data_IF_223939084325
#
_entry.id   IF_223939084325
#
_cell.length_a   1.000
_cell.length_b   1.000
_cell.length_c   1.000
_cell.angle_alpha   90.00
_cell.angle_beta   90.00
_cell.angle_gamma   90.00
#
_symmetry.space_group_name_H-M   'P 1'
#
loop_
_entity.id
_entity.type
_entity.pdbx_description
1 polymer ?
#
# COMPACT_ATOMS: atom_id res chain seq x y z
N UNK A 1 41.91 6.94 14.62
CA UNK A 1 40.95 6.36 13.30
C UNK A 1 40.03 7.37 12.78
N UNK A 2 39.54 7.02 11.93
CA UNK A 2 38.89 8.04 10.84
C UNK A 2 37.66 7.16 10.58
N UNK A 3 36.44 6.86 11.71
CA UNK A 3 35.31 6.42 11.28
C UNK A 3 35.17 6.45 9.77
N UNK A 4 34.83 6.10 9.18
CA UNK A 4 34.43 5.57 7.78
C UNK A 4 32.38 5.98 7.55
N UNK A 5 31.68 6.81 6.63
CA UNK A 5 30.60 6.47 7.29
C UNK A 5 29.35 5.21 7.04
N UNK A 6 30.12 4.60 6.26
CA UNK A 6 29.43 3.05 6.06
C UNK A 6 30.01 2.73 7.19
N UNK A 7 30.65 2.29 8.13
CA UNK A 7 31.08 1.69 9.35
C UNK A 7 30.05 2.46 10.47
N UNK A 8 29.71 3.90 10.19
CA UNK A 8 28.63 4.46 11.00
C UNK A 8 27.30 4.36 10.74
N UNK A 9 27.16 3.98 9.97
CA UNK A 9 25.75 4.07 9.21
C UNK A 9 25.28 2.54 9.81
N UNK A 10 26.09 1.43 9.26
CA UNK A 10 26.19 -0.01 10.14
C UNK A 10 26.21 -0.05 11.20
N UNK A 11 26.66 0.23 12.23
CA UNK A 11 26.76 0.46 13.65
C UNK A 11 25.41 1.38 14.47
N UNK A 12 24.64 2.45 13.33
CA UNK A 12 23.58 2.99 13.90
C UNK A 12 22.51 2.26 13.74
N UNK A 13 22.17 0.79 12.40
CA UNK A 13 21.38 0.37 12.47
C UNK A 13 21.19 -1.01 13.08
N UNK A 14 22.44 -1.17 13.49
CA UNK A 14 22.30 -2.67 14.39
C UNK A 14 23.08 -2.08 16.00
N UNK A 15 22.09 -2.53 16.84
CA UNK A 15 22.10 -2.17 17.87
C UNK A 15 23.28 -3.28 18.66
N UNK A 16 23.45 -4.55 18.22
CA UNK A 16 24.18 -5.49 18.33
C UNK A 16 25.77 -5.24 18.23
N UNK A 17 26.07 -4.27 17.38
CA UNK A 17 27.11 -3.42 16.98
C UNK A 17 28.09 -2.56 18.29
N UNK A 18 29.18 -2.02 18.39
CA UNK A 18 30.07 -1.57 19.35
C UNK A 18 30.11 -0.26 18.49
N UNK A 19 29.96 1.02 19.93
CA UNK A 19 30.19 2.26 18.54
C UNK A 19 32.01 2.49 18.18
N UNK A 20 31.35 2.58 16.68
CA UNK A 20 32.48 2.75 16.17
C UNK A 20 33.62 3.28 16.94
N UNK A 21 35.12 2.76 16.80
CA UNK A 21 36.27 3.22 17.46
C UNK A 21 36.70 4.80 16.76
N UNK A 22 37.43 5.73 17.74
CA UNK A 22 37.80 7.01 17.15
C UNK A 22 36.60 7.93 16.84
N UNK A 23 35.19 7.75 16.95
CA UNK A 23 34.20 8.47 16.71
C UNK A 23 34.66 9.69 17.68
N UNK A 24 34.53 11.05 17.52
CA UNK A 24 34.81 11.93 18.70
C UNK A 24 33.76 13.32 18.27
N UNK A 25 33.47 13.94 19.87
CA UNK A 25 32.45 14.97 19.70
C UNK A 25 33.42 16.34 19.10
N UNK A 26 32.57 17.10 19.28
CA UNK A 26 32.75 19.02 18.65
C UNK A 26 34.00 19.24 19.69
N UNK A 27 34.59 19.11 20.48
CA UNK A 27 35.48 19.00 21.77
C UNK A 27 36.39 17.98 20.78
N UNK A 28 36.58 16.89 20.44
CA UNK A 28 37.69 16.18 20.66
C UNK A 28 37.40 15.00 21.37
N UNK A 29 36.69 14.36 22.29
CA UNK A 29 36.12 13.57 22.97
C UNK A 29 35.15 12.55 22.77
N UNK A 30 35.23 11.43 23.17
CA UNK A 30 34.93 10.39 22.08
C UNK A 30 33.18 10.42 22.43
N UNK A 31 32.39 9.90 21.43
CA UNK A 31 30.90 10.60 21.14
C UNK A 31 30.63 9.19 21.37
N UNK A 32 30.85 8.25 22.22
CA UNK A 32 29.73 6.72 22.44
C UNK A 32 28.45 7.31 22.93
N UNK A 33 28.41 8.06 23.85
CA UNK A 33 27.24 8.81 24.56
C UNK A 33 26.39 9.42 23.74
N UNK A 34 26.74 10.25 22.79
CA UNK A 34 25.90 11.20 21.77
C UNK A 34 25.36 10.04 20.62
N UNK A 35 26.38 9.14 20.12
CA UNK A 35 26.35 7.86 19.25
C UNK A 35 25.15 7.21 19.80
N UNK A 36 24.99 6.37 20.90
CA UNK A 36 23.75 5.80 21.55
C UNK A 36 22.48 6.64 21.87
N UNK A 37 22.67 8.02 21.89
CA UNK A 37 21.60 8.76 22.21
C UNK A 37 20.98 8.82 20.38
N UNK A 38 21.74 8.38 19.58
CA UNK A 38 21.28 9.10 18.15
C UNK A 38 20.73 7.52 17.63
N UNK A 39 21.01 6.80 18.01
CA UNK A 39 21.22 5.11 17.15
C UNK A 39 19.34 4.68 17.97
N UNK A 40 19.29 5.02 19.84
CA UNK A 40 17.87 5.20 19.82
C UNK A 40 16.67 6.36 19.15
N UNK A 41 17.41 7.01 19.58
CA UNK A 41 16.39 8.11 18.55
C UNK A 41 15.76 7.79 17.52
N UNK A 42 17.03 6.61 16.14
CA UNK A 42 16.62 6.42 14.99
C UNK A 42 15.91 5.12 15.08
N UNK A 43 16.25 4.54 15.93
CA UNK A 43 14.91 2.82 16.37
C UNK A 43 13.69 3.31 16.76
N UNK A 44 13.51 4.65 17.38
CA UNK A 44 12.22 5.20 17.85
C UNK A 44 11.37 5.61 17.31
N UNK A 45 11.76 6.35 16.00
CA UNK A 45 11.16 7.04 14.85
C UNK A 45 10.96 6.30 13.91
N UNK A 46 11.71 5.18 13.80
CA UNK A 46 11.06 4.07 12.68
C UNK A 46 9.97 3.06 13.12
N UNK A 47 10.17 2.89 14.31
CA UNK A 47 9.17 1.97 14.93
C UNK A 47 7.72 2.98 15.18
N UNK A 48 7.66 4.57 15.32
CA UNK A 48 6.35 5.28 15.09
C UNK A 48 6.35 5.37 13.41
N UNK A 49 7.04 5.11 12.98
CA UNK A 49 6.91 5.10 11.67
C UNK A 49 6.08 4.62 11.04
N UNK A 50 6.32 3.02 11.20
CA UNK A 50 5.43 1.59 10.95
C UNK A 50 4.36 1.65 12.08
N UNK A 51 4.14 2.39 12.70
CA UNK A 51 2.83 2.58 13.30
C UNK A 51 1.91 3.54 12.73
N UNK A 52 2.21 4.93 12.24
CA UNK A 52 1.78 5.10 11.62
C UNK A 52 1.38 4.57 10.22
N UNK A 53 2.38 3.91 9.69
CA UNK A 53 2.29 3.29 8.20
C UNK A 53 1.70 2.23 8.17
N UNK A 54 1.28 1.39 9.38
CA UNK A 54 0.20 0.12 9.25
C UNK A 54 -1.06 0.18 10.51
N UNK A 55 -1.85 1.65 10.08
CA UNK A 55 -2.60 1.32 11.19
C UNK A 55 -3.87 0.39 11.04
N UNK A 56 -4.31 -0.61 10.28
CA UNK A 56 -4.93 -1.93 10.19
C UNK A 56 -4.41 -2.40 10.99
N UNK A 57 -3.17 -2.83 10.77
CA UNK A 57 -2.06 -4.01 11.46
C UNK A 57 -2.51 -3.15 13.16
N UNK A 58 -1.55 -1.88 13.69
CA UNK A 58 -2.69 -1.81 14.79
C UNK A 58 -3.36 -1.99 15.82
N UNK A 59 -4.50 -1.62 14.72
CA UNK A 59 -5.86 -2.34 15.42
C UNK A 59 -6.11 -3.78 15.41
N UNK A 60 -5.45 -4.54 14.46
CA UNK A 60 -5.84 -5.66 14.79
C UNK A 60 -5.05 -6.32 15.44
N UNK A 61 -3.48 -5.70 15.93
CA UNK A 61 -2.30 -7.15 16.94
C UNK A 61 -3.01 -5.87 18.22
N UNK A 62 -2.97 -4.55 18.15
CA UNK A 62 -2.74 -3.82 19.37
C UNK A 62 -1.04 -3.08 19.24
N UNK A 63 -1.28 -1.90 19.54
CA UNK A 63 -0.25 -0.90 19.14
C UNK A 63 1.44 -1.97 19.96
N UNK A 64 1.01 -2.11 20.91
CA UNK A 64 2.76 -2.91 21.79
C UNK A 64 3.03 -4.08 20.77
N UNK A 65 2.03 -4.84 19.96
CA UNK A 65 2.32 -6.03 19.61
C UNK A 65 3.36 -5.49 18.11
N UNK A 66 2.55 -4.25 17.64
CA UNK A 66 2.93 -3.68 16.64
C UNK A 66 4.63 -3.06 16.73
N UNK A 67 4.79 -2.69 18.12
CA UNK A 67 5.84 -1.99 18.70
C UNK A 67 6.52 -3.18 18.45
N UNK A 68 6.71 -4.50 18.86
CA UNK A 68 7.33 -5.58 19.02
C UNK A 68 7.75 -5.93 17.50
N UNK A 69 6.87 -5.42 16.87
CA UNK A 69 7.18 -6.52 15.10
C UNK A 69 8.14 -5.52 14.56
N UNK A 70 7.81 -3.90 14.50
CA UNK A 70 8.49 -3.33 13.93
C UNK A 70 10.25 -3.14 14.75
N UNK A 71 10.09 -3.46 15.88
CA UNK A 71 11.70 -4.01 16.17
C UNK A 71 12.30 -5.15 16.05
N UNK A 72 11.24 -5.69 15.60
CA UNK A 72 11.73 -7.12 14.60
C UNK A 72 12.16 -6.89 13.08
N UNK A 73 11.01 -5.99 12.42
CA UNK A 73 11.36 -5.21 11.41
C UNK A 73 12.47 -4.96 11.24
N UNK A 74 12.74 -3.66 11.98
CA UNK A 74 13.94 -2.83 11.56
C UNK A 74 15.37 -3.82 11.68
N UNK A 75 15.51 -4.39 12.42
CA UNK A 75 16.51 -5.79 12.46
C UNK A 75 17.27 -6.44 10.84
N UNK A 76 15.69 -7.25 10.89
CA UNK A 76 15.36 -7.80 9.36
C UNK A 76 15.92 -7.05 8.18
N UNK A 77 15.21 -5.52 7.96
CA UNK A 77 14.88 -4.63 6.80
C UNK A 77 15.24 -3.28 7.20
N UNK A 78 16.73 -3.00 7.71
CA UNK A 78 17.35 -1.58 7.88
C UNK A 78 16.35 -0.35 6.49
N UNK A 79 16.22 0.62 6.74
CA UNK A 79 15.25 1.69 5.83
C UNK A 79 17.19 1.67 4.63
N UNK A 80 16.41 1.24 3.50
CA UNK A 80 16.68 1.48 2.38
C UNK A 80 17.44 3.04 1.85
N UNK A 81 16.22 3.76 2.34
CA UNK A 81 16.13 5.19 1.52
C UNK A 81 16.03 6.08 2.57
N UNK A 82 16.14 7.27 2.77
CA UNK A 82 16.00 8.32 3.40
C UNK A 82 14.63 8.84 3.72
N UNK A 83 13.80 7.97 2.29
CA UNK A 83 12.16 8.53 2.13
C UNK A 83 11.49 7.87 3.35
N UNK A 84 10.93 8.29 4.29
CA UNK A 84 10.14 7.29 5.76
C UNK A 84 8.75 6.57 5.05
N UNK A 85 8.17 7.69 3.90
CA UNK A 85 6.67 7.13 3.28
C UNK A 85 7.38 5.94 2.35
N UNK A 86 8.57 5.34 2.29
CA UNK A 86 8.34 4.18 1.99
C UNK A 86 9.31 2.87 2.71
N UNK A 87 9.09 3.16 4.09
CA UNK A 87 10.06 2.52 4.85
C UNK A 87 8.49 1.68 5.36
N UNK A 88 8.66 0.17 5.49
CA UNK A 88 7.87 -1.03 6.09
C UNK A 88 7.19 -1.86 4.70
N UNK A 89 8.12 -1.19 3.22
CA UNK A 89 7.49 -1.71 1.80
C UNK A 89 7.41 -3.40 1.79
N UNK A 90 8.37 -4.15 2.67
CA UNK A 90 8.88 -5.66 3.09
C UNK A 90 7.72 -5.99 4.08
N UNK A 91 7.51 -5.04 4.86
CA UNK A 91 6.58 -5.99 5.81
C UNK A 91 5.73 -6.88 5.95
N UNK A 92 4.61 -6.66 4.69
CA UNK A 92 3.59 -7.80 4.63
C UNK A 92 4.29 -8.92 4.23
N UNK A 93 5.39 -9.37 3.08
CA UNK A 93 6.03 -10.26 3.28
C UNK A 93 7.12 -10.60 4.52
N UNK A 94 7.02 -9.69 5.32
CA UNK A 94 8.10 -10.26 6.86
C UNK A 94 6.79 -11.03 7.37
N UNK A 95 5.41 -10.39 7.81
CA UNK A 95 4.60 -11.20 8.40
C UNK A 95 3.93 -11.87 7.95
N UNK A 96 4.12 -12.30 6.52
CA UNK A 96 3.97 -13.98 5.88
C UNK A 96 4.73 -15.06 6.36
N UNK A 97 6.15 -14.76 6.78
CA UNK A 97 7.29 -15.32 6.71
C UNK A 97 7.11 -15.40 8.40
N UNK A 98 6.36 -14.94 9.42
CA UNK A 98 6.06 -15.50 10.67
C UNK A 98 5.37 -16.20 10.81
N UNK A 99 6.06 -17.67 11.63
CA UNK A 99 4.96 -18.73 12.35
C UNK A 99 4.18 -18.48 13.38
N UNK A 100 4.31 -17.74 14.10
CA UNK A 100 3.69 -16.91 15.21
C UNK A 100 2.37 -16.17 14.53
N UNK A 101 2.17 -16.24 13.82
CA UNK A 101 1.19 -15.06 13.02
C UNK A 101 0.66 -16.22 12.43
N UNK A 102 0.90 -17.62 11.45
CA UNK A 102 0.11 -18.01 11.01
C UNK A 102 -1.33 -18.43 11.03
N UNK A 103 -1.96 -18.24 12.17
CA UNK A 103 -3.01 -18.34 12.30
C UNK A 103 -4.07 -17.26 12.20
N UNK A 104 -3.57 -15.80 11.90
CA UNK A 104 -3.70 -14.67 11.55
C UNK A 104 -3.20 -14.72 9.76
N UNK A 105 -4.05 -15.62 9.02
CA UNK A 105 -3.40 -15.76 7.57
C UNK A 105 -3.86 -14.14 6.97
N UNK A 106 -4.84 -13.66 7.26
CA UNK A 106 -5.11 -12.05 6.50
C UNK A 106 -3.88 -10.92 6.78
N UNK A 107 -3.11 -11.26 7.70
CA UNK A 107 -2.30 -9.95 8.10
C UNK A 107 -1.33 -9.55 7.42
N UNK A 108 -0.58 -10.43 6.12
CA UNK A 108 0.04 -9.62 5.11
C UNK A 108 -0.49 -9.00 4.42
N UNK A 109 -2.32 -9.38 4.00
CA UNK A 109 -3.29 -8.68 3.07
C UNK A 109 -3.60 -7.29 3.59
N UNK A 110 -3.84 -7.27 5.16
CA UNK A 110 -4.09 -6.22 6.05
C UNK A 110 -2.68 -4.94 5.61
N UNK A 111 -1.69 -5.96 5.71
CA UNK A 111 -0.50 -4.41 5.38
C UNK A 111 -0.09 -4.31 4.28
N UNK A 112 -1.03 -5.29 3.12
CA UNK A 112 -0.80 -4.52 1.81
C UNK A 112 -1.83 -3.40 1.52
N UNK A 113 -3.00 -3.45 2.39
CA UNK A 113 -3.73 -2.66 2.42
C UNK A 113 -3.54 -1.15 2.67
N UNK A 114 -2.84 -1.20 3.80
CA UNK A 114 -2.25 -0.25 4.23
C UNK A 114 -1.45 0.64 3.65
N UNK A 115 -0.12 -0.57 3.22
CA UNK A 115 0.59 0.43 2.05
C UNK A 115 0.06 0.68 1.24
N UNK A 116 -1.01 -0.12 0.06
CA UNK A 116 -1.53 0.74 -0.57
C UNK A 116 -2.25 1.91 -0.56
N UNK A 117 -2.81 2.50 0.60
CA UNK A 117 -3.44 3.43 1.29
C UNK A 117 -2.64 4.64 0.85
N UNK A 118 -1.25 4.28 1.85
CA UNK A 118 -0.06 5.15 1.92
C UNK A 118 0.70 5.52 0.50
N UNK A 119 0.53 4.42 -0.55
CA UNK A 119 0.82 5.21 -1.87
C UNK A 119 -0.49 6.03 -2.40
N UNK A 120 -1.19 5.20 -2.58
CA UNK A 120 -2.28 6.73 -2.96
C UNK A 120 -2.18 7.81 -3.02
N UNK A 121 -1.95 8.17 -1.21
CA UNK A 121 -1.52 9.44 -0.34
C UNK A 121 -0.87 10.22 -0.98
N UNK A 122 0.43 9.35 -1.34
CA UNK A 122 1.84 10.02 -1.94
C UNK A 122 1.84 10.16 -3.66
N UNK A 123 0.96 9.33 -4.23
CA UNK A 123 1.11 8.97 -5.62
C UNK A 123 0.74 10.69 -6.36
N UNK A 124 1.44 10.48 -7.56
CA UNK A 124 1.21 12.15 -8.27
C UNK A 124 -0.52 12.44 -8.55
N UNK A 125 -0.45 13.81 -8.27
CA UNK A 125 -2.00 14.16 -8.97
C UNK A 125 -1.74 14.18 -10.67
N UNK A 126 -3.14 13.71 -10.85
CA UNK A 126 -3.63 13.55 -12.38
C UNK A 126 -5.10 14.17 -12.03
N UNK A 127 -5.55 14.82 -13.28
CA UNK A 127 -6.83 15.13 -13.53
C UNK A 127 -7.69 14.63 -13.97
N UNK A 128 -8.98 13.78 -13.10
CA UNK A 128 -9.96 13.26 -14.15
C UNK A 128 -10.45 13.68 -15.48
N UNK A 129 -10.50 12.63 -15.90
CA UNK A 129 -11.62 13.23 -17.24
C UNK A 129 -12.81 13.44 -17.17
N UNK A 130 -13.72 14.32 -17.54
CA UNK A 130 -15.20 14.38 -16.97
C UNK A 130 -15.92 13.65 -17.56
N UNK A 131 -16.78 13.42 -16.47
CA UNK A 131 -17.64 12.27 -16.99
C UNK A 131 -18.52 12.03 -18.46
N UNK A 132 -18.43 13.72 -18.85
CA UNK A 132 -19.71 14.28 -19.80
C UNK A 132 -18.47 13.64 -21.05
N UNK A 133 -17.42 12.97 -20.97
CA UNK A 133 -16.47 13.03 -22.30
C UNK A 133 -16.66 11.52 -22.66
N UNK A 134 -17.12 10.82 -21.80
CA UNK A 134 -17.65 9.18 -21.79
C UNK A 134 -18.81 8.87 -22.12
N UNK A 135 -19.64 10.00 -21.43
CA UNK A 135 -21.30 9.23 -21.85
C UNK A 135 -21.47 10.71 -23.61
N UNK A 136 -20.58 11.23 -23.77
CA UNK A 136 -20.44 11.78 -25.40
C UNK A 136 -20.30 10.71 -26.06
N UNK A 137 -19.60 9.69 -26.06
CA UNK A 137 -19.42 8.43 -26.44
C UNK A 137 -20.07 7.99 -26.98
N UNK A 138 -20.19 7.03 -28.49
CA UNK A 138 -21.51 6.47 -29.04
C UNK A 138 -20.88 4.76 -28.42
N UNK A 139 -22.00 3.74 -27.89
CA UNK A 139 -21.29 3.00 -27.56
C UNK A 139 -20.49 1.95 -27.82
N UNK A 140 -19.68 2.01 -29.44
CA UNK A 140 -19.20 1.15 -30.37
C UNK A 140 -17.66 1.87 -29.83
N UNK A 141 -17.58 3.57 -29.79
CA UNK A 141 -16.57 3.89 -29.40
C UNK A 141 -16.09 3.64 -28.45
N UNK A 142 -16.97 3.89 -27.61
CA UNK A 142 -16.74 3.44 -26.05
C UNK A 142 -16.29 2.50 -25.54
N UNK A 143 -16.81 1.22 -26.18
CA UNK A 143 -16.29 -0.03 -26.44
C UNK A 143 -15.01 -0.14 -27.00
N UNK A 144 -14.23 0.69 -28.08
CA UNK A 144 -12.81 0.53 -28.75
C UNK A 144 -12.27 1.55 -27.73
N UNK A 145 -12.19 1.97 -26.58
CA UNK A 145 -10.84 2.89 -26.07
C UNK A 145 -10.44 2.22 -24.94
N UNK A 146 -9.37 2.97 -24.80
CA UNK A 146 -8.23 2.47 -24.13
C UNK A 146 -8.41 3.61 -22.66
N UNK A 147 -8.39 2.92 -21.61
CA UNK A 147 -8.48 3.99 -20.57
C UNK A 147 -7.36 3.96 -19.45
N UNK A 148 -6.76 5.40 -19.60
CA UNK A 148 -5.52 5.13 -18.69
C UNK A 148 -5.81 5.79 -17.32
N UNK A 149 -5.29 4.79 -16.35
CA UNK A 149 -5.70 5.20 -14.92
C UNK A 149 -4.82 6.54 -14.28
N UNK A 150 -5.48 6.74 -13.00
CA UNK A 150 -4.44 8.03 -11.94
C UNK A 150 -3.65 6.93 -11.57
N UNK A 151 -2.67 7.49 -11.31
CA UNK A 151 -1.44 7.07 -11.04
C UNK A 151 -1.59 6.56 -8.91
N UNK A 152 -2.55 7.45 -8.81
CA UNK A 152 -2.90 6.72 -7.50
C UNK A 152 -3.77 6.05 -7.23
N UNK A 153 -4.63 4.88 -8.18
CA UNK A 153 -4.97 4.05 -8.29
C UNK A 153 -4.42 2.37 -7.84
N UNK A 154 -5.21 2.00 -6.82
CA UNK A 154 -4.19 0.54 -6.47
C UNK A 154 -5.28 -0.71 -6.72
N UNK A 155 -5.03 -1.89 -7.16
CA UNK A 155 -5.53 -3.10 -7.27
C UNK A 155 -5.26 -4.09 -5.96
N UNK A 156 -6.11 -4.48 -5.33
CA UNK A 156 -5.28 -5.23 -3.98
C UNK A 156 -5.99 -6.47 -4.27
N UNK A 157 -5.67 -8.15 -4.29
CA UNK A 157 -6.54 -9.33 -4.31
C UNK A 157 -6.43 -9.67 -3.19
N UNK A 158 -7.50 -10.34 -2.42
CA UNK A 158 -7.04 -10.91 -1.16
C UNK A 158 -7.89 -12.24 -0.85
N UNK A 159 -7.67 -13.11 -1.00
CA UNK A 159 -8.30 -14.71 -0.85
C UNK A 159 -8.82 -14.43 1.27
N UNK A 160 -9.04 -13.48 1.72
CA UNK A 160 -9.57 -13.09 2.83
C UNK A 160 -10.32 -11.59 2.35
N UNK A 161 -11.33 -11.52 3.72
CA UNK A 161 -12.06 -10.23 3.62
C UNK A 161 -11.50 -9.50 3.79
N UNK A 162 -10.53 -9.03 3.33
CA UNK A 162 -9.37 -7.39 3.69
C UNK A 162 -10.63 -6.27 3.74
N UNK A 163 -11.23 -6.08 2.91
CA UNK A 163 -12.45 -4.74 2.59
C UNK A 163 -13.50 -4.81 4.19
N UNK A 164 -13.94 -6.17 4.55
CA UNK A 164 -14.33 -5.74 5.31
C UNK A 164 -14.08 -5.97 7.09
N UNK A 165 -12.96 -6.27 6.83
CA UNK A 165 -11.59 -6.90 7.92
C UNK A 165 -11.39 -5.20 8.32
N UNK A 166 -11.27 -4.21 7.43
CA UNK A 166 -10.77 -2.97 7.37
C UNK A 166 -12.14 -2.24 7.30
N UNK A 167 -13.36 -2.77 7.21
CA UNK A 167 -14.06 -1.76 7.78
C UNK A 167 -14.58 -1.51 8.97
N UNK A 168 -15.11 -3.11 9.60
CA UNK A 168 -14.97 -3.39 10.99
C UNK A 168 -13.97 -2.60 11.97
N UNK A 169 -12.74 -2.46 11.99
CA UNK A 169 -11.82 -1.86 12.91
C UNK A 169 -12.14 -0.14 12.18
N UNK A 170 -12.33 0.44 10.93
CA UNK A 170 -12.12 1.96 11.09
C UNK A 170 -13.71 2.64 11.21
N UNK A 171 -14.78 1.85 10.65
CA UNK A 171 -16.22 2.13 10.54
C UNK A 171 -16.76 1.63 11.57
N UNK A 172 -17.36 3.10 12.06
CA UNK A 172 -18.92 2.70 13.05
C UNK A 172 -19.93 1.67 12.60
N UNK A 173 -20.39 0.43 13.55
CA UNK A 173 -21.23 -0.11 13.33
C UNK A 173 -20.92 -1.10 12.05
N UNK A 174 -19.83 -0.99 11.49
CA UNK A 174 -19.30 -1.88 10.25
C UNK A 174 -20.06 -3.49 10.53
N UNK A 175 -20.30 -4.33 9.49
CA UNK A 175 -20.84 -5.37 9.80
C UNK A 175 -19.77 -6.66 10.05
N UNK A 176 -20.34 -7.38 10.33
CA UNK A 176 -19.01 -8.57 10.86
C UNK A 176 -18.58 -9.07 9.75
N UNK A 177 -17.36 -9.11 9.19
CA UNK A 177 -16.52 -9.82 8.09
C UNK A 177 -17.10 -10.63 7.42
N UNK A 178 -17.67 -11.22 6.33
CA UNK A 178 -17.85 -12.05 5.57
C UNK A 178 -16.92 -13.22 5.17
N UNK A 179 -17.06 -14.47 5.72
CA UNK A 179 -15.91 -15.76 5.07
C UNK A 179 -16.02 -15.62 2.94
N UNK A 180 -15.65 -14.65 3.27
CA UNK A 180 -15.06 -14.53 1.51
C UNK A 180 -13.95 -14.11 1.19
N UNK A 181 -13.18 -14.48 0.23
CA UNK A 181 -12.28 -13.24 -0.88
C UNK A 181 -12.77 -12.11 -1.47
N UNK A 182 -12.30 -11.14 -1.28
CA UNK A 182 -12.72 -10.03 -1.75
C UNK A 182 -11.42 -9.36 -2.32
N UNK A 183 -11.28 -8.52 -3.57
CA UNK A 183 -10.85 -7.77 -4.45
C UNK A 183 -11.04 -6.31 -4.17
N UNK A 184 -10.16 -5.43 -4.33
CA UNK A 184 -10.22 -4.00 -3.42
C UNK A 184 -9.93 -3.09 -4.53
N UNK A 185 -10.82 -2.42 -4.82
CA UNK A 185 -10.06 -0.71 -5.79
C UNK A 185 -9.73 0.01 -4.45
N UNK A 186 -8.45 0.68 -4.69
CA UNK A 186 -7.94 1.82 -4.22
C UNK A 186 -7.92 3.22 -5.01
N UNK A 187 -8.89 4.26 -4.82
CA UNK A 187 -8.55 5.58 -5.68
C UNK A 187 -8.36 6.95 -4.39
N UNK A 188 -7.97 7.53 -4.89
CA UNK A 188 -7.49 8.94 -4.49
C UNK A 188 -8.02 10.05 -5.36
N UNK A 189 -10.08 10.11 -4.72
CA UNK A 189 -11.10 11.32 -5.56
C UNK A 189 -9.93 12.82 -4.88
N UNK A 190 -9.72 13.79 -5.00
CA UNK A 190 -9.32 14.65 -4.32
C UNK A 190 -7.61 14.08 -4.10
N UNK A 191 -7.57 14.77 -2.88
CA UNK A 191 -6.20 13.80 -1.85
C UNK A 191 -6.65 13.03 -0.78
N UNK A 192 -7.73 12.58 -0.58
CA UNK A 192 -7.65 11.58 0.29
C UNK A 192 -8.29 9.91 -0.18
N UNK A 193 -7.16 9.21 -0.30
CA UNK A 193 -7.48 7.79 -0.87
C UNK A 193 -8.92 7.18 0.18
N UNK A 194 -9.42 6.61 -0.77
CA UNK A 194 -10.85 5.66 -0.39
C UNK A 194 -10.87 4.14 -0.95
N UNK A 195 -11.19 3.51 -0.14
CA UNK A 195 -11.17 2.24 -0.52
C UNK A 195 -12.80 1.70 -0.74
N UNK A 196 -12.53 0.69 -2.04
CA UNK A 196 -13.84 0.30 -2.38
C UNK A 196 -14.21 -1.59 -2.94
N UNK A 197 -14.93 -2.74 -2.39
CA UNK A 197 -14.87 -3.54 -2.73
C UNK A 197 -15.07 -3.51 -4.50
N UNK A 198 -14.60 -4.63 -5.14
CA UNK A 198 -14.71 -5.03 -6.16
C UNK A 198 -15.86 -6.01 -6.17
N UNK A 199 -17.08 -6.11 -7.24
CA UNK A 199 -17.26 -6.72 -7.80
C UNK A 199 -17.10 -8.47 -8.32
N UNK A 200 -17.22 -9.47 -8.07
CA UNK A 200 -16.37 -11.06 -8.79
C UNK A 200 -16.15 -10.48 -10.58
N UNK A 201 -14.79 -10.61 -10.78
CA UNK A 201 -14.25 -10.40 -12.18
C UNK A 201 -14.01 -8.53 -12.22
N UNK A 202 -14.22 -7.87 -11.01
CA UNK A 202 -13.53 -6.35 -11.28
C UNK A 202 -12.23 -6.17 -11.07
N UNK A 203 -11.62 -6.99 -10.51
CA UNK A 203 -10.20 -6.87 -10.53
C UNK A 203 -9.61 -7.32 -11.64
N UNK A 204 -10.07 -8.52 -12.71
CA UNK A 204 -9.65 -8.60 -13.52
C UNK A 204 -9.53 -7.87 -14.47
N UNK A 205 -11.02 -7.44 -14.73
CA UNK A 205 -11.35 -6.23 -15.76
C UNK A 205 -10.08 -5.20 -15.84
N UNK A 206 -10.21 -4.54 -14.03
CA UNK A 206 -9.35 -3.61 -14.48
C UNK A 206 -7.61 -3.95 -14.57
N UNK A 207 -7.46 -4.95 -14.23
CA UNK A 207 -5.67 -5.69 -14.74
C UNK A 207 -5.75 -5.66 -16.14
N UNK A 208 -7.13 -6.26 -16.76
CA UNK A 208 -6.59 -6.17 -18.43
C UNK A 208 -6.83 -4.34 -18.72
N UNK A 209 -7.65 -3.75 -18.86
CA UNK A 209 -7.16 -2.37 -18.90
C UNK A 209 -6.14 -1.74 -18.17
N UNK A 210 -5.27 -1.85 -16.88
CA UNK A 210 -3.78 -1.57 -17.05
C UNK A 210 -2.84 -1.93 -17.87
N UNK A 211 -3.43 -3.17 -18.40
CA UNK A 211 -2.10 -4.00 -19.33
C UNK A 211 -2.36 -3.63 -20.86
N UNK A 212 -3.07 -2.71 -21.08
CA UNK A 212 -3.53 -1.70 -22.23
C UNK A 212 -4.87 -2.06 -23.01
N UNK A 213 -5.21 -2.98 -22.70
CA UNK A 213 -7.07 -3.70 -23.45
C UNK A 213 -7.82 -2.49 -23.85
N UNK A 214 -8.69 -2.56 -24.30
CA UNK A 214 -9.45 -1.73 -24.72
C UNK A 214 -10.93 -2.30 -23.75
N UNK A 215 -11.89 -1.32 -23.66
CA UNK A 215 -13.22 -1.73 -22.77
C UNK A 215 -13.91 -2.99 -23.29
N UNK A 216 -13.72 -3.25 -24.57
CA UNK A 216 -14.38 -4.31 -25.28
C UNK A 216 -13.32 -5.74 -25.25
N UNK A 217 -12.34 -5.58 -25.80
CA UNK A 217 -11.24 -6.23 -25.08
C UNK A 217 -11.47 -7.02 -23.79
N UNK A 218 -11.43 -6.27 -22.81
CA UNK A 218 -11.52 -6.80 -20.84
C UNK A 218 -12.58 -7.21 -20.83
N UNK A 219 -13.86 -6.43 -21.34
CA UNK A 219 -15.32 -7.09 -21.38
C UNK A 219 -14.86 -8.41 -21.40
N UNK A 220 -14.15 -8.78 -22.59
CA UNK A 220 -14.71 -10.17 -23.44
C UNK A 220 -13.99 -11.44 -22.75
N UNK A 221 -12.67 -10.75 -22.32
CA UNK A 221 -11.94 -11.79 -21.12
C UNK A 221 -12.47 -11.78 -20.15
N UNK A 222 -13.03 -10.74 -19.34
CA UNK A 222 -13.47 -11.45 -17.82
C UNK A 222 -14.76 -12.35 -17.67
N UNK A 223 -15.55 -11.81 -19.29
CA UNK A 223 -17.03 -12.93 -19.48
C UNK A 223 -16.48 -14.35 -19.60
N UNK A 224 -15.36 -14.45 -20.18
CA UNK A 224 -15.09 -15.94 -20.02
C UNK A 224 -14.51 -17.15 -18.96
N UNK A 225 -14.81 -16.35 -17.80
CA UNK A 225 -14.65 -16.52 -16.12
C UNK A 225 -15.68 -16.30 -15.59
N UNK A 226 -16.61 -15.20 -15.62
CA UNK A 226 -17.21 -14.31 -15.09
C UNK A 226 -18.72 -14.23 -15.65
N UNK A 227 -19.44 -14.77 -16.45
CA UNK A 227 -20.56 -14.75 -17.58
C UNK A 227 -21.70 -13.56 -17.27
N UNK A 228 -21.96 -13.69 -15.73
CA UNK A 228 -22.80 -12.50 -15.24
C UNK A 228 -21.89 -11.34 -14.71
N UNK A 229 -20.82 -10.91 -15.12
CA UNK A 229 -19.95 -9.68 -14.89
C UNK A 229 -21.20 -8.35 -15.63
N UNK A 230 -21.09 -7.67 -14.90
CA UNK A 230 -21.68 -6.48 -15.08
C UNK A 230 -20.48 -5.35 -15.25
N UNK A 231 -20.29 -4.52 -16.17
CA UNK A 231 -18.80 -3.71 -16.34
C UNK A 231 -19.56 -2.42 -15.74
N UNK A 232 -20.64 -2.11 -15.69
CA UNK A 232 -21.41 -0.38 -15.15
C UNK A 232 -20.62 -0.60 -13.69
N UNK A 233 -20.68 -1.46 -12.88
CA UNK A 233 -20.23 -1.46 -11.20
C UNK A 233 -18.54 -0.69 -11.42
N UNK A 234 -17.78 -1.83 -11.56
CA UNK A 234 -16.07 -1.49 -11.58
C UNK A 234 -16.30 -0.09 -12.39
N UNK A 235 -16.79 -0.08 -13.63
CA UNK A 235 -17.17 1.65 -14.24
C UNK A 235 -17.07 2.95 -13.74
N UNK A 236 -18.54 2.52 -12.76
CA UNK A 236 -18.85 3.56 -11.82
C UNK A 236 -18.21 3.88 -11.06
N UNK A 237 -17.34 2.85 -10.30
CA UNK A 237 -16.12 3.37 -9.07
C UNK A 237 -15.23 3.86 -9.19
N UNK A 238 -14.81 3.72 -11.04
CA UNK A 238 -13.61 4.09 -11.61
C UNK A 238 -13.81 5.56 -11.92
N UNK A 239 -14.96 6.08 -12.13
CA UNK A 239 -15.86 7.44 -12.47
C UNK A 239 -15.92 8.01 -11.34
N UNK A 240 -16.24 7.51 -10.19
CA UNK A 240 -16.43 7.92 -8.47
C UNK A 240 -15.64 8.28 -8.12
N UNK A 241 -14.11 7.84 -7.94
CA UNK A 241 -12.96 7.55 -7.24
C UNK A 241 -11.99 8.74 -8.24
N UNK A 242 -12.69 9.54 -9.21
CA UNK A 242 -11.41 10.24 -9.88
C UNK A 242 -10.21 9.54 -10.80
N UNK A 243 -10.61 8.16 -10.96
CA UNK A 243 -9.24 7.50 -11.43
C UNK A 243 -8.81 6.98 -13.27
N UNK A 244 -10.01 7.53 -13.69
CA UNK A 244 -9.79 8.27 -15.64
C UNK A 244 -9.20 8.88 -15.85
N UNK A 245 -8.03 9.46 -16.14
CA UNK A 245 -7.19 10.82 -16.58
C UNK A 245 -6.93 10.57 -18.12
N UNK A 246 -7.31 9.62 -19.09
CA UNK A 246 -7.20 9.61 -20.58
C UNK A 246 -8.28 8.84 -21.43
N UNK A 247 -8.33 9.23 -22.12
CA UNK A 247 -9.45 8.38 -23.03
C UNK A 247 -8.72 8.08 -24.81
N UNK A 248 -7.82 6.66 -24.86
CA UNK A 248 -7.46 7.05 -26.17
C UNK A 248 -8.21 6.26 -26.98
N UNK A 249 -8.10 6.27 -27.90
CA UNK A 249 -9.27 5.52 -29.33
C UNK A 249 -8.36 4.66 -29.97
N UNK A 250 -8.33 3.60 -29.77
CA UNK A 250 -8.04 2.71 -31.06
C UNK A 250 -8.27 3.32 -32.55
N UNK A 251 -7.32 4.02 -33.29
CA UNK A 251 -7.19 4.33 -34.38
C UNK A 251 -7.80 3.98 -35.62
#
# INVERSE_FOLDING_TARGET
>A
MTVSQTEFTHAMMDAGQPVPEGLLDATGQPAGRRFSVYRNNIAVSLSEAMQSAFPLIGKLLGEQNLDGLAGMYLRAHPPSSPLMMHYGAEFPAFLAGMEQLKHLGYLPDAARLDLALRRAYHAGDATAVAPARLAALPPEALMATRLTLAPAVALLRSPWPVYDIWRFNTEENAPKPRHMAQDVLITRPEFDPIIQELPPGGADWITALTSGATLEEALTEVQADHPDFDLSHPLALLLQGGAIIDLDRKG
#
